data_IF_146555413362
#
_entry.id   IF_146555413362
#
_cell.length_a   1.000
_cell.length_b   1.000
_cell.length_c   1.000
_cell.angle_alpha   90.00
_cell.angle_beta   90.00
_cell.angle_gamma   90.00
#
_symmetry.space_group_name_H-M   'P 1'
#
loop_
_entity.id
_entity.type
_entity.pdbx_description
1 polymer ?
#
# COMPACT_ATOMS: atom_id res chain seq x y z
N UNK A 1 0.88 14.32 7.08
CA UNK A 1 0.31 13.37 5.91
C UNK A 1 1.48 12.32 5.16
N UNK A 2 2.60 12.62 4.96
CA UNK A 2 3.94 11.93 4.56
C UNK A 2 5.00 11.32 5.89
N UNK A 3 4.83 11.42 7.28
CA UNK A 3 5.27 10.53 8.14
C UNK A 3 4.33 9.83 8.30
N UNK A 4 3.01 10.09 8.40
CA UNK A 4 2.00 8.79 9.09
C UNK A 4 2.12 7.70 7.07
N UNK A 5 2.36 7.69 5.82
CA UNK A 5 2.37 7.07 5.34
C UNK A 5 4.19 6.23 5.65
N UNK A 6 5.01 6.66 5.76
CA UNK A 6 6.60 6.48 6.48
C UNK A 6 6.62 5.45 7.47
N UNK A 7 6.13 5.78 8.47
CA UNK A 7 6.11 4.82 9.89
C UNK A 7 4.57 3.59 9.06
N UNK A 8 3.71 3.58 8.64
CA UNK A 8 2.72 2.52 8.16
C UNK A 8 3.86 1.88 7.19
N UNK A 9 4.17 1.94 6.34
CA UNK A 9 4.99 0.98 5.17
C UNK A 9 6.45 -0.01 6.22
N UNK A 10 7.04 1.09 7.01
CA UNK A 10 8.07 0.71 7.61
C UNK A 10 7.93 -0.34 8.77
N UNK A 11 6.70 -0.46 9.20
CA UNK A 11 5.95 -1.44 10.46
C UNK A 11 5.78 -2.44 9.47
N UNK A 12 4.79 -2.37 8.34
CA UNK A 12 4.60 -3.28 7.45
C UNK A 12 5.69 -4.44 6.70
N UNK A 13 6.32 -3.33 6.33
CA UNK A 13 7.81 -4.31 6.06
C UNK A 13 8.70 -4.72 6.56
N UNK A 14 8.81 -4.38 8.05
CA UNK A 14 9.13 -5.39 9.12
C UNK A 14 8.34 -6.54 9.25
N UNK A 15 7.17 -6.25 9.21
CA UNK A 15 6.29 -7.53 9.78
C UNK A 15 6.33 -8.33 8.62
N UNK A 16 6.39 -7.81 7.10
CA UNK A 16 6.55 -9.18 6.02
C UNK A 16 8.04 -9.30 6.09
N UNK A 17 9.05 -8.84 6.65
CA UNK A 17 10.27 -9.57 6.47
C UNK A 17 10.24 -10.70 7.30
N UNK A 18 9.56 -10.29 8.42
CA UNK A 18 9.86 -11.11 9.80
C UNK A 18 9.24 -12.93 9.26
N UNK A 19 8.29 -12.61 8.25
CA UNK A 19 7.52 -13.76 7.49
C UNK A 19 6.73 -14.64 8.40
N UNK A 20 6.10 -14.13 9.38
CA UNK A 20 5.40 -15.05 10.54
C UNK A 20 4.54 -15.78 10.09
N UNK A 21 3.51 -15.45 8.86
CA UNK A 21 2.43 -16.10 8.23
C UNK A 21 2.70 -16.58 6.93
N UNK A 22 2.08 -17.40 6.16
CA UNK A 22 1.87 -17.86 4.45
C UNK A 22 1.55 -16.46 3.82
N UNK A 23 0.50 -15.41 5.01
CA UNK A 23 0.00 -14.55 4.10
C UNK A 23 1.00 -13.21 4.19
N UNK A 24 1.83 -13.21 5.18
CA UNK A 24 2.81 -12.20 5.36
C UNK A 24 3.92 -12.00 4.07
N UNK A 25 4.48 -13.69 4.10
CA UNK A 25 5.10 -14.13 2.76
C UNK A 25 4.46 -13.88 1.31
N UNK A 26 2.92 -13.92 1.40
CA UNK A 26 1.96 -13.37 -0.02
C UNK A 26 2.27 -12.03 0.27
N UNK A 27 2.11 -11.11 0.89
CA UNK A 27 1.91 -10.06 0.82
C UNK A 27 3.27 -9.41 0.68
N UNK A 28 4.34 -9.62 1.16
CA UNK A 28 6.04 -9.40 0.35
C UNK A 28 5.97 -9.73 -0.96
N UNK A 29 5.74 -10.84 -1.54
CA UNK A 29 5.63 -10.72 -3.15
C UNK A 29 5.17 -10.25 -3.76
N UNK A 30 3.71 -10.07 -3.25
CA UNK A 30 2.30 -9.41 -3.74
C UNK A 30 3.00 -7.56 -3.95
N UNK A 31 3.58 -7.21 -3.25
CA UNK A 31 4.36 -6.00 -3.50
C UNK A 31 5.10 -5.68 -3.99
N UNK A 32 6.00 -6.56 -3.83
CA UNK A 32 7.44 -6.64 -4.97
C UNK A 32 7.03 -6.43 -6.48
N UNK A 33 6.16 -7.62 -6.95
CA UNK A 33 5.68 -7.97 -7.81
C UNK A 33 5.01 -6.80 -8.47
N UNK A 34 3.71 -6.52 -7.78
CA UNK A 34 3.45 -4.88 -8.38
C UNK A 34 4.67 -3.77 -8.22
N UNK A 35 5.36 -3.31 -7.40
CA UNK A 35 6.36 -2.43 -7.79
C UNK A 35 6.58 -2.58 -8.87
N UNK A 36 7.41 -3.85 -9.47
CA UNK A 36 8.06 -4.27 -10.48
C UNK A 36 7.23 -3.75 -11.82
N UNK A 37 5.90 -4.26 -11.77
CA UNK A 37 5.02 -4.44 -13.02
C UNK A 37 4.74 -2.70 -13.34
N UNK A 38 4.84 -1.99 -12.15
CA UNK A 38 4.67 -0.33 -11.82
C UNK A 38 5.64 0.27 -12.50
N UNK A 39 7.07 -0.24 -13.23
CA UNK A 39 8.39 0.19 -13.33
C UNK A 39 8.34 -0.44 -14.60
N UNK A 40 7.61 -1.60 -15.12
CA UNK A 40 7.26 -2.28 -16.21
C UNK A 40 6.43 -1.22 -17.18
N UNK A 41 4.98 -0.90 -16.65
CA UNK A 41 4.22 0.35 -17.49
C UNK A 41 4.90 1.06 -17.76
N UNK A 42 5.61 1.42 -16.54
CA UNK A 42 6.22 2.76 -17.09
C UNK A 42 7.55 3.07 -17.87
N UNK A 43 7.41 1.91 -18.42
CA UNK A 43 8.56 1.87 -19.61
C UNK A 43 7.87 1.23 -20.58
N UNK A 44 7.10 0.88 -20.78
CA UNK A 44 6.31 -0.26 -21.76
C UNK A 44 5.10 0.09 -21.77
N UNK A 45 3.85 0.29 -22.57
CA UNK A 45 2.40 0.08 -22.51
C UNK A 45 1.81 -0.96 -22.61
N UNK A 46 2.50 -2.22 -23.29
CA UNK A 46 2.54 -3.33 -23.33
C UNK A 46 1.86 -4.14 -22.47
N UNK A 47 2.71 -3.47 -20.94
CA UNK A 47 2.27 -4.41 -20.00
C UNK A 47 0.92 -3.59 -19.09
N UNK A 48 0.42 -2.72 -19.65
CA UNK A 48 -0.98 -2.33 -18.90
C UNK A 48 -1.95 -3.34 -18.91
N UNK A 49 -2.52 -4.52 -19.36
CA UNK A 49 -3.25 -5.55 -19.64
C UNK A 49 -2.42 -6.36 -18.42
N UNK A 50 -1.36 -6.36 -18.13
CA UNK A 50 -1.23 -6.96 -16.98
C UNK A 50 -1.26 -6.01 -16.12
N UNK A 51 -1.20 -5.09 -15.87
CA UNK A 51 -1.45 -4.20 -14.70
C UNK A 51 -3.07 -4.54 -14.05
N UNK A 52 -3.78 -4.36 -15.19
CA UNK A 52 -5.56 -4.62 -14.87
C UNK A 52 -5.40 -6.02 -14.30
N UNK A 53 -5.05 -6.58 -14.79
CA UNK A 53 -5.55 -8.45 -14.29
C UNK A 53 -5.10 -8.49 -13.03
N UNK A 54 -3.27 -7.66 -12.16
CA UNK A 54 -3.20 -7.64 -11.37
C UNK A 54 -3.79 -6.89 -10.52
N UNK A 55 -4.46 -5.62 -10.65
CA UNK A 55 -5.22 -4.92 -10.07
C UNK A 55 -6.87 -6.12 -9.24
N UNK A 56 -7.51 -6.71 -10.40
CA UNK A 56 -8.60 -7.30 -10.06
C UNK A 56 -8.39 -8.40 -9.10
N UNK A 57 -7.38 -9.10 -9.39
CA UNK A 57 -6.25 -10.57 -8.31
C UNK A 57 -6.26 -9.85 -7.10
N UNK A 58 -5.73 -8.47 -6.87
CA UNK A 58 -5.53 -7.88 -5.40
C UNK A 58 -6.58 -7.44 -4.96
N UNK A 59 -7.98 -7.00 -5.43
CA UNK A 59 -8.86 -6.63 -4.66
C UNK A 59 -10.00 -7.98 -4.60
N UNK A 60 -9.64 -8.75 -5.32
CA UNK A 60 -10.40 -10.31 -4.53
C UNK A 60 -9.36 -10.61 -3.12
N UNK A 61 -8.38 -10.40 -2.95
CA UNK A 61 -7.22 -11.22 -1.98
C UNK A 61 -7.02 -10.07 -0.90
N UNK A 62 -7.42 -8.74 -1.23
CA UNK A 62 -6.98 -7.56 -0.29
C UNK A 62 -8.01 -6.89 -0.31
N UNK A 63 -9.39 -6.91 0.41
CA UNK A 63 -10.46 -5.96 0.63
C UNK A 63 -10.30 -4.65 1.00
N UNK A 64 -8.96 -4.49 2.18
CA UNK A 64 -8.90 -3.14 2.59
C UNK A 64 -8.35 -2.30 1.25
N UNK A 65 -8.29 -2.55 0.16
CA UNK A 65 -7.88 -2.06 -1.28
C UNK A 65 -9.23 -0.91 -1.92
N UNK A 66 -10.34 -1.47 -1.59
CA UNK A 66 -12.04 -1.29 -1.64
C UNK A 66 -12.23 0.16 -0.52
N UNK A 67 -12.38 -0.33 0.59
CA UNK A 67 -12.09 0.61 1.79
C UNK A 67 -10.89 2.00 1.59
N UNK A 68 -10.02 2.01 1.21
CA UNK A 68 -9.39 2.68 0.88
C UNK A 68 -9.75 3.53 -0.38
N UNK A 69 -9.84 3.12 -1.45
CA UNK A 69 -10.64 3.98 -2.41
C UNK A 69 -12.08 4.43 -2.30
N UNK A 70 -12.70 3.86 -1.17
CA UNK A 70 -13.79 4.60 -1.09
C UNK A 70 -13.47 5.80 0.08
N UNK A 71 -12.48 5.74 0.81
CA UNK A 71 -12.41 7.11 1.48
C UNK A 71 -11.75 8.07 0.39
N UNK A 72 -10.93 7.89 -0.37
CA UNK A 72 -10.34 8.29 -1.16
C UNK A 72 -11.53 9.33 -2.16
N UNK A 73 -12.15 8.28 -2.79
CA UNK A 73 -13.70 8.96 -3.28
C UNK A 73 -14.50 9.67 -2.61
N UNK A 74 -14.45 10.10 -1.38
CA UNK A 74 -15.19 11.03 -0.43
C UNK A 74 -14.16 12.30 -0.16
N UNK A 75 -13.50 12.23 -0.49
CA UNK A 75 -12.26 13.76 -0.39
C UNK A 75 -12.77 14.76 -1.67
N UNK A 76 -12.76 16.18 -1.52
CA UNK A 76 -12.44 16.77 -2.58
C UNK A 76 -11.43 16.35 -3.83
N UNK A 77 -11.94 16.25 -4.49
CA UNK A 77 -11.11 16.47 -5.54
C UNK A 77 -10.64 17.63 -6.36
N UNK A 78 -9.62 18.17 -6.44
CA UNK A 78 -9.23 19.46 -6.72
C UNK A 78 -8.66 19.73 -8.27
N UNK A 79 -8.37 18.48 -8.89
CA UNK A 79 -7.94 18.35 -10.46
C UNK A 79 -8.35 17.58 -11.02
N UNK A 80 -9.10 17.94 -12.10
CA UNK A 80 -9.64 17.22 -13.35
C UNK A 80 -9.01 17.19 -14.44
N UNK A 81 -7.99 17.06 -13.94
CA UNK A 81 -7.12 16.19 -15.70
C UNK A 81 -7.42 14.96 -15.43
N UNK A 82 -8.19 14.72 -17.00
CA UNK A 82 -8.09 13.37 -17.21
C UNK A 82 -7.00 11.97 -17.37
N UNK A 83 -6.18 11.10 -16.54
CA UNK A 83 -5.13 10.73 -16.96
C UNK A 83 -4.83 9.80 -17.88
N UNK A 84 -4.12 9.53 -18.62
CA UNK A 84 -3.98 8.41 -19.84
C UNK A 84 -4.14 7.47 -19.36
N UNK A 85 -4.58 6.23 -19.93
CA UNK A 85 -4.43 4.65 -19.58
C UNK A 85 -3.23 4.18 -18.98
N UNK A 86 -2.39 4.82 -19.12
CA UNK A 86 -0.44 4.43 -18.17
C UNK A 86 -0.93 4.63 -16.81
N UNK A 87 -1.02 6.15 -17.04
CA UNK A 87 -1.00 6.88 -15.66
C UNK A 87 -1.96 6.06 -14.66
N UNK A 88 -3.49 6.01 -15.38
CA UNK A 88 -4.86 5.56 -14.91
C UNK A 88 -3.78 4.21 -13.95
N UNK A 89 -3.09 3.52 -14.81
CA UNK A 89 -3.06 1.75 -13.84
C UNK A 89 -2.32 2.13 -13.49
N UNK A 90 -1.04 3.07 -12.92
CA UNK A 90 -0.03 2.92 -12.56
C UNK A 90 -0.64 3.77 -10.80
N UNK A 91 -1.26 4.83 -11.24
CA UNK A 91 -2.11 4.99 -10.08
C UNK A 91 -2.90 4.03 -9.10
N UNK A 92 -3.37 3.82 -10.12
CA UNK A 92 -4.68 2.10 -9.12
C UNK A 92 -3.66 1.38 -8.39
N UNK A 93 -2.19 0.54 -9.24
CA UNK A 93 -1.37 -0.34 -8.84
C UNK A 93 -0.70 0.39 -7.23
N UNK A 94 -0.36 1.51 -7.30
CA UNK A 94 0.37 2.01 -6.22
C UNK A 94 -0.99 2.06 -5.14
N UNK A 95 -1.79 2.73 -5.64
CA UNK A 95 -3.40 2.18 -4.18
C UNK A 95 -3.49 0.72 -3.58
N UNK A 96 -3.36 0.16 -4.86
CA UNK A 96 -3.19 -1.32 -4.20
C UNK A 96 -2.04 -1.61 -3.68
N UNK A 97 -0.60 -1.49 -3.56
CA UNK A 97 0.49 -1.66 -2.93
C UNK A 97 -0.48 -0.90 -1.13
N UNK A 98 -1.14 0.64 -0.82
CA UNK A 98 -1.07 0.65 -0.01
C UNK A 98 -2.44 -0.17 1.11
N UNK A 99 -3.42 -0.90 0.24
CA UNK A 99 -4.19 -2.31 0.67
C UNK A 99 -3.69 -3.09 1.01
N UNK A 100 -2.45 -3.35 0.23
CA UNK A 100 -1.79 -4.64 0.92
C UNK A 100 -0.83 -4.00 2.19
N UNK A 101 -0.58 -3.09 2.40
CA UNK A 101 0.18 -2.56 3.39
C UNK A 101 -1.11 -2.33 4.59
N UNK A 102 -2.27 -2.19 4.39
CA UNK A 102 -3.43 -1.96 5.43
C UNK A 102 -3.74 -3.46 5.90
N UNK A 103 -3.45 -4.01 4.56
CA UNK A 103 -3.98 -5.37 5.39
C UNK A 103 -3.38 -5.97 6.31
N UNK A 104 -1.94 -5.90 6.02
CA UNK A 104 -0.98 -6.83 7.02
C UNK A 104 -1.13 -6.08 8.37
N UNK A 105 -1.17 -4.13 8.68
CA UNK A 105 -0.93 -3.66 9.56
C UNK A 105 -2.37 -3.90 10.63
N UNK A 106 -3.62 -4.32 9.78
CA UNK A 106 -4.96 -4.78 10.44
C UNK A 106 -4.75 -5.80 10.97
N UNK A 107 -4.02 -6.86 10.16
CA UNK A 107 -4.17 -8.56 10.30
C UNK A 107 -3.25 -8.54 11.76
N UNK A 108 -2.07 -7.91 12.06
CA UNK A 108 -1.04 -7.90 13.27
C UNK A 108 -1.11 -6.79 14.11
N UNK A 109 -2.34 -6.36 14.25
CA UNK A 109 -3.57 -5.16 15.37
C UNK A 109 -1.96 -3.77 15.05
N UNK A 110 -1.44 -3.92 13.97
CA UNK A 110 -0.74 -2.49 14.45
C UNK A 110 -1.11 -1.23 14.54
N UNK A 111 -2.56 -1.12 13.75
CA UNK A 111 -2.92 0.17 13.52
C UNK A 111 -2.90 1.29 14.52
N UNK A 112 -3.60 0.95 15.81
CA UNK A 112 -3.55 1.37 17.24
C UNK A 112 -1.94 1.77 17.60
N UNK A 113 -1.41 0.59 17.50
CA UNK A 113 -0.01 1.25 18.21
C UNK A 113 0.81 2.78 17.44
N UNK A 114 0.50 2.35 15.71
CA UNK A 114 0.73 3.48 15.26
C UNK A 114 -0.04 4.73 15.47
N UNK A 115 -1.40 4.46 15.29
CA UNK A 115 -1.83 6.05 15.73
C UNK A 115 -1.57 6.96 17.19
N UNK A 116 -0.90 5.86 18.00
CA UNK A 116 -0.02 6.55 19.19
C UNK A 116 0.87 7.35 19.02
N UNK A 117 1.94 6.11 18.37
CA UNK A 117 3.10 6.86 18.15
C UNK A 117 3.10 8.67 17.78
N UNK A 118 2.20 8.31 16.44
CA UNK A 118 1.73 10.03 16.09
C UNK A 118 1.52 11.12 16.74
N UNK A 119 0.91 10.35 17.89
CA UNK A 119 -0.46 11.39 18.95
C UNK A 119 0.75 11.38 19.74
N UNK A 120 2.10 10.67 20.23
CA UNK A 120 2.80 11.16 21.12
C UNK A 120 4.33 11.24 20.78
N UNK A 121 5.06 11.69 20.16
CA UNK A 121 6.54 12.08 19.67
C UNK A 121 7.33 11.56 20.92
N UNK A 122 7.35 11.68 21.78
CA UNK A 122 8.14 11.27 22.85
C UNK A 122 8.25 9.81 23.31
N UNK A 123 7.48 9.38 22.54
CA UNK A 123 7.77 7.47 22.12
C UNK A 123 8.59 7.11 21.17
N UNK A 124 8.70 7.99 20.92
CA UNK A 124 9.45 7.81 19.15
C UNK A 124 11.21 7.49 19.62
N UNK A 125 11.95 7.83 20.34
CA UNK A 125 13.01 8.17 20.71
C UNK A 125 13.33 7.09 21.39
N UNK A 126 12.62 6.41 22.20
CA UNK A 126 12.95 5.30 23.16
C UNK A 126 13.10 3.84 22.80
N UNK A 127 12.77 4.22 20.73
CA UNK A 127 13.06 3.06 20.02
C UNK A 127 13.97 3.17 18.98
N UNK A 128 14.92 4.07 18.88
CA UNK A 128 15.85 4.55 17.70
C UNK A 128 16.93 3.61 18.76
N UNK A 129 17.20 3.98 19.92
CA UNK A 129 18.01 3.45 21.09
C UNK A 129 18.55 1.88 21.58
N UNK A 130 17.71 1.13 21.00
CA UNK A 130 16.90 -0.34 21.41
C UNK A 130 17.60 -1.32 19.74
#
# INVERSE_FOLDING_TARGET
MIFFQEEMLYVAQNLINFKETKDDVKAGADLQYTNQLINCISLDPKYIQNGWGLNMRLRMEYPEIDDIQNIINRMPSDNARVPNPKESIVEILKMDCWGIVAHVLIKHGKIKEIKDIIKNPAKRQSRTLS
#
